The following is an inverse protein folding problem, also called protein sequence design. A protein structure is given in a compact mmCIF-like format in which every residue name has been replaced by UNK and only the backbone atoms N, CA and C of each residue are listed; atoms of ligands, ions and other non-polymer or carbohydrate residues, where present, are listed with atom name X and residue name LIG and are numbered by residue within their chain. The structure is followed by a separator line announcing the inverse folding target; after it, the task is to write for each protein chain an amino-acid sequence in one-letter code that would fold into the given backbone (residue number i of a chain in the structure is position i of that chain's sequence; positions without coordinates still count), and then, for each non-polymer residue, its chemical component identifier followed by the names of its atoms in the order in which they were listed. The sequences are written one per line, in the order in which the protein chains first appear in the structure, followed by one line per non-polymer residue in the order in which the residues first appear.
data_IF_598904488109
#
_entry.id   IF_598904488109
#
_cell.length_a   1.000
_cell.length_b   1.000
_cell.length_c   1.000
_cell.angle_alpha   90.00
_cell.angle_beta   90.00
_cell.angle_gamma   90.00
#
_symmetry.space_group_name_H-M   'P 1'
#
loop_
_entity.id
_entity.type
_entity.pdbx_description
1 polymer ?
#
# COMPACT_ATOMS: atom_id res chain seq x y z
N UNK A 1 11.56 -20.00 -9.80
CA UNK A 1 12.50 -19.98 -10.79
C UNK A 1 14.19 -20.11 -9.51
N UNK A 2 14.81 -19.89 -9.59
CA UNK A 2 16.37 -19.75 -8.99
C UNK A 2 18.09 -19.91 -9.54
N UNK A 3 18.35 -18.79 -9.53
CA UNK A 3 19.37 -18.36 -10.40
C UNK A 3 20.70 -18.43 -9.17
N UNK A 4 21.71 -18.71 -9.96
CA UNK A 4 23.21 -18.95 -9.08
C UNK A 4 23.97 -17.08 -8.70
N UNK A 5 23.41 -17.23 -7.85
CA UNK A 5 24.05 -15.76 -7.33
C UNK A 5 25.87 -15.31 -7.73
N UNK A 6 25.98 -16.29 -7.40
CA UNK A 6 27.54 -16.58 -7.19
C UNK A 6 28.49 -16.54 -8.65
N UNK A 7 27.56 -17.22 -9.72
CA UNK A 7 27.71 -17.03 -11.35
C UNK A 7 27.40 -15.66 -11.40
N UNK A 8 26.05 -15.26 -11.30
CA UNK A 8 25.93 -13.98 -11.56
C UNK A 8 26.93 -12.90 -11.81
N UNK A 9 27.60 -13.41 -9.92
CA UNK A 9 28.59 -11.42 -9.55
C UNK A 9 29.65 -12.29 -10.34
N UNK A 10 30.09 -13.64 -10.95
CA UNK A 10 31.11 -13.12 -11.18
C UNK A 10 31.12 -13.04 -12.92
N UNK A 11 29.96 -12.69 -13.24
CA UNK A 11 29.78 -12.37 -14.60
C UNK A 11 28.66 -13.72 -15.59
N UNK A 12 28.14 -14.27 -14.91
CA UNK A 12 27.61 -15.38 -16.17
C UNK A 12 26.48 -15.56 -15.49
N UNK A 13 25.21 -15.34 -16.17
CA UNK A 13 23.93 -15.91 -15.68
C UNK A 13 23.87 -17.70 -15.88
N UNK A 14 24.06 -18.32 -14.50
CA UNK A 14 23.59 -19.45 -14.74
C UNK A 14 22.00 -19.49 -14.11
N UNK A 15 21.40 -20.86 -14.07
CA UNK A 15 19.83 -21.25 -13.22
C UNK A 15 20.18 -22.57 -12.63
N UNK A 16 19.71 -22.63 -11.43
CA UNK A 16 19.76 -23.69 -10.57
C UNK A 16 18.84 -24.64 -10.30
N UNK A 17 17.62 -23.90 -11.12
CA UNK A 17 16.10 -24.56 -11.40
C UNK A 17 15.05 -23.73 -12.01
N UNK A 18 14.42 -23.74 -13.21
CA UNK A 18 13.08 -23.65 -13.71
C UNK A 18 12.32 -24.43 -14.35
N UNK A 19 11.55 -23.71 -13.80
CA UNK A 19 9.67 -24.34 -13.59
C UNK A 19 8.71 -23.55 -14.26
N UNK A 20 8.32 -23.65 -15.18
CA UNK A 20 8.14 -22.50 -16.06
C UNK A 20 6.62 -23.30 -16.63
N UNK A 21 5.26 -22.54 -17.07
CA UNK A 21 4.75 -22.71 -18.80
C UNK A 21 4.81 -21.54 -19.42
N UNK A 22 5.32 -22.20 -20.61
CA UNK A 22 5.27 -21.63 -22.09
C UNK A 22 3.55 -20.84 -22.13
N UNK A 23 4.00 -19.31 -23.52
CA UNK A 23 2.95 -19.36 -23.78
C UNK A 23 1.69 -20.44 -24.52
N UNK A 24 3.06 -21.17 -25.42
CA UNK A 24 1.82 -22.05 -25.74
C UNK A 24 0.97 -23.36 -25.08
N UNK A 25 0.97 -23.03 -23.58
CA UNK A 25 0.88 -24.13 -22.38
C UNK A 25 1.66 -25.05 -21.84
N UNK A 26 2.62 -25.69 -22.66
CA UNK A 26 3.64 -26.44 -22.30
C UNK A 26 4.46 -26.18 -20.79
N UNK A 27 4.30 -27.22 -20.33
CA UNK A 27 5.57 -26.81 -19.25
C UNK A 27 6.64 -27.07 -19.36
N UNK A 28 7.57 -26.53 -18.87
CA UNK A 28 9.62 -26.65 -18.86
C UNK A 28 9.48 -27.19 -17.58
N UNK A 29 10.02 -27.93 -16.80
CA UNK A 29 10.86 -28.57 -15.93
C UNK A 29 12.10 -28.50 -15.63
N UNK A 30 13.53 -27.81 -15.43
CA UNK A 30 14.54 -28.68 -15.05
C UNK A 30 15.24 -28.12 -13.88
N UNK A 31 16.07 -29.22 -13.38
CA UNK A 31 16.83 -29.99 -13.79
C UNK A 31 16.17 -31.68 -13.67
N UNK A 32 14.79 -31.33 -13.16
CA UNK A 32 14.07 -32.54 -13.20
C UNK A 32 13.72 -33.63 -14.75
N UNK A 33 13.36 -32.62 -15.23
CA UNK A 33 12.46 -33.47 -16.25
C UNK A 33 13.85 -32.80 -17.60
N UNK A 34 13.84 -31.67 -17.87
CA UNK A 34 14.00 -31.25 -19.01
C UNK A 34 15.54 -30.59 -18.64
N UNK A 35 16.25 -30.09 -19.68
CA UNK A 35 17.83 -29.69 -19.77
C UNK A 35 17.85 -27.82 -18.97
N UNK A 36 18.63 -27.70 -18.17
CA UNK A 36 19.05 -25.94 -17.96
C UNK A 36 19.81 -25.56 -18.85
N UNK A 37 19.44 -24.00 -19.27
CA UNK A 37 19.62 -23.83 -20.24
C UNK A 37 21.36 -23.64 -19.86
N UNK A 38 22.22 -23.59 -21.00
CA UNK A 38 24.11 -23.74 -20.88
C UNK A 38 24.15 -21.97 -19.87
N UNK A 39 25.41 -21.76 -19.68
CA UNK A 39 25.71 -20.81 -18.36
C UNK A 39 26.20 -19.44 -19.76
N UNK A 40 25.98 -18.55 -19.68
CA UNK A 40 25.41 -16.97 -20.54
C UNK A 40 26.82 -16.25 -19.79
N UNK A 41 27.24 -15.94 -21.18
CA UNK A 41 28.58 -14.38 -20.75
C UNK A 41 27.54 -13.23 -20.20
N UNK A 42 27.66 -12.38 -19.38
CA UNK A 42 26.86 -11.07 -19.38
C UNK A 42 27.65 -10.00 -19.86
N UNK A 43 28.71 -10.07 -20.11
CA UNK A 43 30.07 -8.73 -20.12
C UNK A 43 29.36 -8.24 -21.76
N UNK A 44 29.08 -9.13 -23.03
CA UNK A 44 29.21 -8.86 -23.95
C UNK A 44 27.65 -8.26 -24.32
N UNK A 45 26.44 -8.86 -23.22
CA UNK A 45 25.35 -8.23 -23.59
C UNK A 45 24.32 -7.62 -22.44
N UNK A 46 25.44 -7.14 -21.31
CA UNK A 46 24.63 -5.92 -20.92
C UNK A 46 25.42 -4.61 -20.74
N UNK A 47 25.18 -3.45 -21.05
CA UNK A 47 25.74 -2.70 -21.86
C UNK A 47 25.46 -1.34 -20.55
N UNK A 48 24.31 -1.14 -20.56
CA UNK A 48 23.50 -0.19 -19.35
C UNK A 48 22.94 -0.82 -18.37
N UNK A 49 22.89 0.98 -17.33
CA UNK A 49 22.40 0.29 -16.01
C UNK A 49 20.98 0.55 -16.13
N UNK A 50 20.36 0.39 -16.73
CA UNK A 50 19.00 0.22 -17.25
C UNK A 50 18.29 -1.14 -17.32
N UNK A 51 19.52 -2.30 -17.78
CA UNK A 51 19.55 -3.80 -17.28
C UNK A 51 19.03 -3.80 -18.82
N UNK A 52 19.18 -5.44 -18.93
CA UNK A 52 18.67 -6.52 -20.16
C UNK A 52 18.10 -7.38 -19.75
N UNK A 53 16.66 -7.48 -20.71
CA UNK A 53 15.90 -9.13 -20.45
C UNK A 53 16.38 -10.20 -20.77
N UNK A 54 16.48 -11.05 -20.01
CA UNK A 54 16.77 -12.38 -20.66
C UNK A 54 15.69 -13.35 -20.24
N UNK A 55 15.32 -14.08 -21.86
CA UNK A 55 14.22 -15.17 -22.06
C UNK A 55 14.82 -16.24 -22.03
N UNK A 56 13.55 -17.57 -21.38
CA UNK A 56 14.07 -18.60 -21.95
C UNK A 56 13.32 -19.24 -23.40
N UNK A 57 14.47 -19.70 -24.18
CA UNK A 57 14.01 -20.03 -25.55
C UNK A 57 14.11 -21.44 -26.16
N UNK A 58 12.56 -22.06 -26.38
CA UNK A 58 12.69 -23.44 -26.83
C UNK A 58 12.92 -23.12 -28.66
N UNK A 59 13.34 -23.83 -29.29
CA UNK A 59 13.14 -24.34 -30.81
C UNK A 59 11.56 -24.37 -30.77
N UNK A 60 10.75 -23.93 -31.60
CA UNK A 60 9.43 -24.18 -32.09
C UNK A 60 9.58 -25.69 -32.74
N UNK A 61 8.18 -26.91 -32.05
CA UNK A 61 7.97 -28.18 -33.10
C UNK A 61 8.03 -28.23 -34.34
N UNK A 62 8.69 -28.65 -35.37
CA UNK A 62 8.92 -28.88 -36.74
C UNK A 62 8.25 -29.86 -37.16
N UNK A 63 6.86 -29.57 -37.67
CA UNK A 63 6.16 -30.67 -38.44
C UNK A 63 6.90 -31.54 -39.21
N UNK A 64 8.03 -31.19 -39.90
CA UNK A 64 8.55 -32.30 -40.98
C UNK A 64 9.49 -32.87 -40.87
N UNK A 65 9.83 -32.99 -39.39
CA UNK A 65 11.33 -33.40 -38.47
C UNK A 65 12.51 -32.62 -38.06
N UNK A 66 13.44 -33.18 -38.07
CA UNK A 66 14.51 -32.65 -37.14
C UNK A 66 14.64 -31.80 -35.72
N UNK A 67 13.21 -32.25 -34.60
CA UNK A 67 13.32 -31.99 -33.49
C UNK A 67 14.09 -32.67 -32.57
N UNK A 68 14.58 -33.72 -32.78
CA UNK A 68 15.46 -34.42 -31.83
C UNK A 68 17.29 -33.95 -32.24
N UNK A 69 18.42 -34.09 -31.07
CA UNK A 69 19.06 -34.42 -31.19
C UNK A 69 19.31 -35.87 -30.51
N UNK A 70 21.34 -36.35 -30.88
CA UNK A 70 21.45 -37.59 -30.19
C UNK A 70 22.05 -37.04 -29.55
N UNK A 71 23.28 -35.67 -29.83
CA UNK A 71 24.26 -35.21 -28.81
C UNK A 71 23.92 -33.88 -28.23
N UNK A 72 24.91 -33.47 -26.59
CA UNK A 72 24.70 -31.99 -26.50
C UNK A 72 25.28 -31.25 -26.75
N UNK A 73 26.24 -31.56 -27.98
CA UNK A 73 27.42 -30.98 -28.43
C UNK A 73 26.80 -30.04 -29.81
N UNK A 74 25.24 -30.97 -29.92
CA UNK A 74 24.79 -30.19 -31.72
C UNK A 74 23.22 -29.86 -31.10
N UNK A 75 22.79 -28.79 -30.14
CA UNK A 75 21.57 -28.66 -29.69
C UNK A 75 21.16 -27.29 -30.60
N UNK A 76 22.32 -26.82 -31.03
CA UNK A 76 21.62 -25.57 -32.07
C UNK A 76 20.19 -25.49 -32.65
N UNK A 77 19.76 -26.81 -33.10
CA UNK A 77 18.80 -26.78 -33.73
C UNK A 77 17.31 -27.86 -33.54
N UNK A 78 17.96 -28.62 -32.67
CA UNK A 78 16.16 -29.37 -31.90
C UNK A 78 16.40 -28.91 -31.26
N UNK A 79 14.91 -29.48 -30.91
CA UNK A 79 13.89 -29.00 -29.54
C UNK A 79 14.13 -29.65 -28.55
N UNK A 80 14.53 -31.58 -28.75
CA UNK A 80 14.46 -32.51 -28.11
C UNK A 80 15.94 -33.31 -28.19
N UNK A 81 16.47 -33.54 -26.63
CA UNK A 81 17.53 -34.44 -26.50
C UNK A 81 16.89 -36.22 -26.21
N UNK A 82 17.60 -36.58 -26.65
CA UNK A 82 17.27 -38.03 -26.78
C UNK A 82 18.10 -38.59 -25.72
N UNK A 83 17.84 -38.56 -24.29
CA UNK A 83 18.34 -39.50 -23.15
C UNK A 83 18.20 -40.79 -23.32
N UNK A 84 18.95 -41.98 -22.65
CA UNK A 84 18.71 -43.28 -22.10
C UNK A 84 18.43 -42.92 -20.96
N UNK A 85 17.20 -43.88 -19.95
CA UNK A 85 17.11 -42.93 -18.47
C UNK A 85 16.59 -44.46 -18.10
N UNK A 86 17.79 -45.25 -16.68
CA UNK A 86 17.40 -46.70 -16.18
C UNK A 86 15.93 -46.37 -15.62
N UNK A 87 14.48 -47.12 -15.18
CA UNK A 87 13.38 -47.19 -14.86
C UNK A 87 13.27 -48.32 -14.10
N UNK A 88 12.26 -48.20 -12.86
CA UNK A 88 11.93 -49.05 -12.22
C UNK A 88 10.27 -49.42 -13.20
N UNK A 89 10.19 -50.94 -12.58
CA UNK A 89 8.72 -51.68 -12.88
C UNK A 89 7.91 -50.69 -11.46
N UNK A 90 7.04 -50.05 -11.65
CA UNK A 90 5.94 -49.96 -10.93
C UNK A 90 4.88 -51.05 -10.18
N UNK A 91 4.82 -52.13 -11.16
CA UNK A 91 3.56 -53.06 -10.94
C UNK A 91 4.32 -53.94 -10.54
N UNK A 92 5.03 -55.23 -11.03
CA UNK A 92 5.59 -56.22 -11.11
C UNK A 92 7.10 -56.26 -9.97
N UNK A 93 7.31 -55.38 -9.73
CA UNK A 93 8.89 -55.59 -8.99
C UNK A 93 9.86 -56.01 -9.91
N UNK A 94 9.93 -55.92 -11.15
CA UNK A 94 10.20 -56.29 -12.17
C UNK A 94 12.05 -55.58 -12.13
N UNK A 95 13.18 -56.26 -12.97
CA UNK A 95 14.65 -55.71 -13.30
C UNK A 95 14.10 -54.14 -13.86
N UNK A 96 15.27 -53.38 -13.43
CA UNK A 96 14.86 -52.07 -14.31
C UNK A 96 15.10 -51.91 -15.79
N UNK A 97 14.31 -50.94 -16.41
CA UNK A 97 14.93 -50.98 -18.01
C UNK A 97 15.38 -49.93 -18.28
N UNK A 98 16.29 -49.71 -19.45
CA UNK A 98 16.40 -48.83 -19.89
C UNK A 98 15.64 -48.29 -20.89
N UNK A 99 14.91 -46.26 -20.43
CA UNK A 99 13.95 -46.91 -21.64
C UNK A 99 14.52 -45.20 -22.41
N UNK A 100 14.06 -45.06 -23.84
CA UNK A 100 14.44 -43.52 -24.53
C UNK A 100 13.36 -42.71 -23.88
N UNK A 101 13.82 -41.30 -23.29
CA UNK A 101 13.02 -40.58 -23.32
C UNK A 101 13.14 -38.65 -24.00
N UNK A 102 12.73 -38.14 -23.80
CA UNK A 102 12.83 -36.69 -24.79
C UNK A 102 12.97 -35.81 -23.67
N UNK A 103 14.22 -35.06 -23.55
CA UNK A 103 14.40 -34.00 -22.48
C UNK A 103 14.46 -32.35 -23.97
N UNK A 104 13.51 -31.26 -23.22
CA UNK A 104 13.67 -30.25 -23.94
C UNK A 104 14.73 -29.64 -24.07
N UNK A 105 15.64 -29.09 -24.67
CA UNK A 105 16.20 -28.30 -24.77
C UNK A 105 15.88 -27.06 -24.68
N UNK A 106 16.40 -25.93 -24.34
CA UNK A 106 16.77 -24.75 -23.78
C UNK A 106 17.98 -24.05 -23.88
N UNK A 107 17.53 -22.64 -24.03
CA UNK A 107 18.55 -21.82 -24.41
C UNK A 107 18.18 -20.37 -23.74
N UNK A 108 19.12 -19.40 -23.51
CA UNK A 108 18.87 -18.29 -22.72
C UNK A 108 19.43 -17.31 -24.38
N UNK A 109 18.36 -16.20 -24.21
CA UNK A 109 18.29 -15.18 -25.20
C UNK A 109 18.30 -13.75 -24.65
N UNK A 110 19.30 -13.03 -25.11
CA UNK A 110 18.93 -11.31 -24.80
C UNK A 110 17.96 -10.82 -25.78
N UNK A 111 17.80 -9.71 -24.98
CA UNK A 111 16.42 -8.86 -25.20
C UNK A 111 16.61 -8.47 -27.02
N UNK A 112 18.16 -7.96 -27.10
CA UNK A 112 18.66 -8.10 -28.44
C UNK A 112 18.89 -8.85 -29.78
N UNK A 113 18.77 -10.42 -29.31
CA UNK A 113 18.66 -11.13 -29.79
C UNK A 113 17.16 -11.47 -30.69
N UNK A 114 17.48 -12.20 -32.24
CA UNK A 114 16.49 -12.62 -32.72
C UNK A 114 15.72 -14.06 -32.05
N UNK A 115 14.39 -13.88 -32.03
CA UNK A 115 13.58 -14.76 -31.11
C UNK A 115 12.41 -15.44 -31.94
N UNK A 116 12.44 -15.67 -33.44
CA UNK A 116 11.41 -15.43 -34.08
C UNK A 116 10.75 -17.58 -34.14
N UNK A 117 12.31 -17.96 -34.13
CA UNK A 117 11.99 -19.51 -34.17
C UNK A 117 11.99 -19.79 -32.93
N UNK A 118 11.80 -19.63 -32.03
CA UNK A 118 11.26 -19.98 -30.85
C UNK A 118 10.40 -19.51 -30.29
N UNK A 119 10.41 -20.57 -29.48
CA UNK A 119 8.75 -19.99 -27.89
C UNK A 119 9.19 -19.30 -26.77
N UNK A 120 9.22 -18.07 -26.79
CA UNK A 120 9.62 -17.59 -25.47
C UNK A 120 8.69 -17.24 -24.54
N UNK A 121 9.86 -17.34 -23.47
CA UNK A 121 9.17 -16.64 -21.80
C UNK A 121 10.27 -15.58 -21.23
N UNK A 122 10.14 -14.32 -21.01
CA UNK A 122 11.31 -13.74 -20.27
C UNK A 122 11.33 -13.92 -18.63
N UNK A 123 12.43 -14.17 -18.62
CA UNK A 123 12.63 -15.00 -17.07
C UNK A 123 13.39 -13.82 -15.83
N UNK A 124 14.16 -13.11 -16.50
CA UNK A 124 14.92 -12.13 -15.42
C UNK A 124 15.45 -11.16 -16.42
N UNK A 125 15.35 -10.19 -15.69
CA UNK A 125 16.30 -8.67 -16.24
C UNK A 125 17.60 -8.82 -15.47
N UNK A 126 18.97 -8.71 -15.69
CA UNK A 126 19.98 -8.42 -15.24
C UNK A 126 20.43 -7.01 -15.56
N UNK A 127 21.18 -6.28 -14.39
CA UNK A 127 21.80 -5.08 -14.59
C UNK A 127 23.40 -5.00 -14.14
N UNK A 128 24.00 -3.67 -14.88
CA UNK A 128 25.09 -3.96 -14.11
C UNK A 128 25.28 -3.08 -12.92
N UNK A 129 25.86 -3.43 -12.20
CA UNK A 129 26.12 -2.33 -10.98
C UNK A 129 27.45 -1.45 -10.90
N UNK A 130 27.48 -0.33 -10.19
CA UNK A 130 28.38 0.75 -9.95
C UNK A 130 29.96 -0.02 -9.56
N UNK A 131 29.94 -1.42 -8.88
CA UNK A 131 31.31 -1.95 -9.16
C UNK A 131 31.74 -2.89 -10.36
N UNK A 132 30.84 -2.79 -11.04
CA UNK A 132 31.26 -3.46 -12.28
C UNK A 132 30.95 -4.80 -12.31
N UNK A 133 30.07 -5.56 -11.56
CA UNK A 133 29.80 -6.71 -11.27
C UNK A 133 27.86 -6.75 -12.04
N UNK A 134 27.64 -8.12 -11.98
CA UNK A 134 25.80 -8.09 -12.55
C UNK A 134 24.86 -8.60 -11.19
N UNK A 135 23.93 -7.61 -11.27
CA UNK A 135 22.47 -8.15 -10.30
C UNK A 135 21.45 -8.66 -10.92
N UNK A 136 20.44 -8.93 -10.65
CA UNK A 136 19.42 -9.04 -10.52
C UNK A 136 18.63 -7.59 -10.40
N UNK A 137 17.75 -7.28 -11.58
CA UNK A 137 17.21 -6.44 -11.15
C UNK A 137 15.71 -7.15 -10.49
N UNK A 138 15.49 -6.35 -9.11
CA UNK A 138 14.16 -6.63 -8.45
C UNK A 138 13.34 -5.94 -8.64
N UNK A 139 13.13 -4.96 -9.31
CA UNK A 139 12.07 -4.15 -10.05
C UNK A 139 11.05 -4.81 -11.18
N UNK A 140 11.77 -5.96 -11.82
CA UNK A 140 11.56 -6.74 -13.00
C UNK A 140 10.56 -7.84 -12.45
N UNK A 141 9.18 -7.99 -12.66
CA UNK A 141 7.66 -8.66 -12.81
C UNK A 141 8.06 -9.55 -14.01
N UNK A 142 8.28 -11.01 -13.98
CA UNK A 142 8.39 -11.86 -15.02
C UNK A 142 6.17 -12.19 -15.21
N UNK A 143 6.11 -12.62 -15.94
CA UNK A 143 5.12 -13.48 -16.26
C UNK A 143 5.18 -14.68 -15.43
N UNK A 144 4.18 -14.79 -14.58
CA UNK A 144 3.85 -15.85 -12.89
C UNK A 144 2.69 -16.19 -13.17
N UNK A 145 2.45 -17.48 -13.14
CA UNK A 145 1.35 -18.20 -12.74
C UNK A 145 0.48 -18.32 -11.43
N UNK A 146 1.48 -17.89 -10.53
CA UNK A 146 1.47 -17.52 -9.31
C UNK A 146 1.98 -16.38 -8.61
N UNK A 147 1.30 -15.70 -7.49
CA UNK A 147 1.77 -14.84 -6.66
C UNK A 147 3.37 -14.81 -6.16
N UNK A 148 2.93 -16.31 -5.73
CA UNK A 148 4.31 -16.25 -4.91
C UNK A 148 5.79 -16.56 -5.82
N UNK A 149 5.35 -16.85 -7.36
CA UNK A 149 6.23 -16.70 -7.60
C UNK A 149 7.16 -15.66 -7.98
N UNK A 150 6.98 -14.46 -7.40
CA UNK A 150 7.60 -13.46 -8.09
C UNK A 150 7.63 -12.25 -6.34
N UNK A 151 8.98 -12.06 -6.10
CA UNK A 151 8.85 -11.64 -4.89
C UNK A 151 8.01 -10.04 -5.29
N UNK A 152 8.36 -9.29 -6.07
CA UNK A 152 8.18 -7.71 -5.89
C UNK A 152 6.71 -7.69 -5.56
N UNK A 153 5.85 -8.58 -6.48
CA UNK A 153 4.19 -8.68 -5.90
C UNK A 153 3.95 -8.98 -4.89
N UNK A 154 4.73 -9.73 -4.03
CA UNK A 154 4.29 -10.44 -2.34
C UNK A 154 4.82 -9.44 -1.84
N UNK A 155 5.62 -8.41 -2.15
CA UNK A 155 6.26 -7.29 -1.00
C UNK A 155 5.41 -6.50 -1.22
N UNK A 156 5.05 -5.92 -2.12
CA UNK A 156 3.88 -4.94 -2.81
C UNK A 156 2.34 -5.28 -2.14
N UNK A 157 2.15 -6.57 -2.23
CA UNK A 157 0.86 -7.11 -1.57
C UNK A 157 1.38 -6.52 0.02
N UNK A 158 2.29 -6.83 0.78
CA UNK A 158 2.37 -7.12 1.86
C UNK A 158 2.45 -5.35 2.47
N UNK A 159 2.44 -4.89 1.83
CA UNK A 159 3.27 -3.15 1.66
C UNK A 159 1.76 -2.74 2.18
N UNK A 160 0.60 -3.00 0.75
CA UNK A 160 -0.66 -2.45 1.17
C UNK A 160 -1.67 -2.83 1.73
N UNK A 161 -1.01 -4.55 2.56
CA UNK A 161 -2.35 -4.73 3.68
C UNK A 161 -2.20 -3.90 4.87
N UNK A 162 0.04 -4.12 5.21
CA UNK A 162 -0.08 -3.01 6.00
C UNK A 162 -0.80 -1.23 6.15
N UNK A 163 -0.45 -0.87 5.00
CA UNK A 163 -1.00 0.29 4.81
C UNK A 163 -2.91 0.02 4.89
N UNK A 164 -3.61 -0.55 4.66
CA UNK A 164 -4.79 -0.56 4.72
C UNK A 164 -5.10 -0.84 6.23
N UNK A 165 -4.78 -2.11 6.78
CA UNK A 165 -4.69 -1.95 7.89
C UNK A 165 -4.46 -1.08 9.27
N UNK A 166 -3.46 -0.23 9.10
CA UNK A 166 -3.25 0.91 9.62
C UNK A 166 -4.20 1.88 9.25
N UNK A 167 -4.62 2.07 8.10
CA UNK A 167 -5.69 3.22 7.77
C UNK A 167 -7.11 2.19 8.21
N UNK A 168 -7.25 1.47 8.19
CA UNK A 168 -8.69 0.86 9.04
C UNK A 168 -8.53 1.10 10.72
N UNK A 169 -7.38 1.03 11.03
CA UNK A 169 -7.44 1.59 12.45
C UNK A 169 -7.57 3.04 13.18
N UNK A 170 -6.98 3.68 12.11
CA UNK A 170 -7.13 5.10 12.19
C UNK A 170 -8.41 5.23 12.30
N UNK A 171 -9.00 4.98 11.47
CA UNK A 171 -10.57 5.00 11.17
C UNK A 171 -11.55 4.39 12.21
N UNK A 172 -11.38 3.48 12.55
CA UNK A 172 -12.16 2.77 14.07
C UNK A 172 -11.95 3.91 15.08
N UNK A 173 -10.35 4.20 15.24
CA UNK A 173 -10.35 5.53 16.30
C UNK A 173 -11.21 6.50 16.25
N UNK A 174 -11.73 6.91 15.22
CA UNK A 174 -12.66 8.15 14.74
C UNK A 174 -13.76 7.66 15.21
N UNK A 175 -14.62 6.61 15.10
CA UNK A 175 -15.75 6.25 14.97
C UNK A 175 -16.04 5.89 16.81
N UNK A 176 -17.24 6.40 17.53
CA UNK A 176 -17.62 6.42 18.81
C UNK A 176 -18.19 5.15 19.14
N UNK A 177 -17.82 4.46 20.28
CA UNK A 177 -18.17 3.08 20.41
C UNK A 177 -19.31 3.38 21.89
N UNK A 178 -20.33 3.94 21.87
CA UNK A 178 -20.72 4.79 23.15
C UNK A 178 -21.08 3.21 24.24
N UNK A 179 -20.98 1.92 23.76
CA UNK A 179 -21.30 0.62 24.66
C UNK A 179 -20.49 -0.32 23.35
N UNK A 180 -19.94 -1.22 24.37
CA UNK A 180 -18.94 -2.47 24.00
C UNK A 180 -20.08 -3.05 22.91
N UNK A 181 -19.40 -2.91 20.90
CA UNK A 181 -19.54 -3.74 20.29
C UNK A 181 -20.84 -2.48 19.22
N UNK A 182 -21.16 -1.58 19.70
CA UNK A 182 -21.99 -0.76 19.09
C UNK A 182 -21.34 0.80 18.44
N UNK A 183 -21.16 0.37 17.03
CA UNK A 183 -20.36 1.64 16.43
C UNK A 183 -21.82 2.66 16.09
N UNK A 184 -21.76 3.78 16.43
CA UNK A 184 -22.90 4.18 16.01
C UNK A 184 -22.23 5.31 15.23
N UNK A 185 -22.86 5.71 13.44
CA UNK A 185 -22.69 6.12 12.28
C UNK A 185 -23.94 7.54 12.57
N UNK A 186 -23.44 8.87 12.51
CA UNK A 186 -24.32 10.06 12.31
C UNK A 186 -24.13 9.86 10.63
N UNK A 187 -25.17 11.22 10.57
CA UNK A 187 -24.59 11.48 9.38
C UNK A 187 -23.71 12.34 8.21
N UNK A 188 -22.76 13.11 9.37
CA UNK A 188 -21.89 13.56 9.01
C UNK A 188 -20.66 12.46 8.99
N UNK A 189 -20.80 11.28 9.36
CA UNK A 189 -19.67 10.39 9.11
C UNK A 189 -20.08 8.94 7.76
N UNK A 190 -20.60 9.57 6.62
CA UNK A 190 -21.06 8.73 5.80
C UNK A 190 -19.93 8.40 5.24
N UNK A 191 -18.95 9.59 4.81
CA UNK A 191 -17.47 9.63 3.92
C UNK A 191 -16.61 8.54 4.73
N UNK A 192 -16.60 9.12 6.09
CA UNK A 192 -15.59 8.26 6.78
C UNK A 192 -16.43 6.66 6.91
N UNK A 193 -17.49 6.26 7.05
CA UNK A 193 -18.21 4.77 7.12
C UNK A 193 -17.69 4.40 5.74
N UNK A 194 -17.77 4.84 4.43
CA UNK A 194 -17.61 4.13 3.35
C UNK A 194 -16.21 3.94 2.97
N UNK A 195 -15.49 5.00 3.61
CA UNK A 195 -14.06 4.65 3.44
C UNK A 195 -13.57 3.46 3.84
N UNK A 196 -14.22 3.46 5.39
CA UNK A 196 -13.65 2.59 6.29
C UNK A 196 -14.15 1.27 5.48
N UNK A 197 -15.26 1.20 5.36
CA UNK A 197 -15.93 0.24 4.43
C UNK A 197 -15.05 -0.53 3.55
N UNK A 198 -14.59 0.28 2.55
CA UNK A 198 -13.90 0.11 1.41
C UNK A 198 -12.44 -0.08 1.78
N UNK A 199 -11.61 0.39 2.86
CA UNK A 199 -10.57 -0.11 2.94
C UNK A 199 -10.88 -1.45 3.70
N UNK A 200 -11.84 -2.29 4.76
CA UNK A 200 -12.04 -3.04 5.73
C UNK A 200 -12.24 -4.51 4.47
N UNK A 201 -13.47 -4.16 3.76
CA UNK A 201 -13.49 -5.20 2.47
C UNK A 201 -12.60 -5.83 2.05
N UNK A 202 -11.30 -4.55 1.31
CA UNK A 202 -10.22 -4.82 0.45
C UNK A 202 -9.40 -5.33 1.52
N UNK A 203 -9.03 -5.09 2.28
CA UNK A 203 -8.29 -5.49 3.10
C UNK A 203 -8.12 -7.43 3.64
N UNK A 204 -9.64 -7.51 3.75
CA UNK A 204 -10.03 -8.79 4.22
C UNK A 204 -9.47 -9.69 2.76
N UNK A 205 -10.30 -9.58 1.49
CA UNK A 205 -10.26 -9.76 0.29
C UNK A 205 -8.15 -10.13 0.11
N UNK A 206 -7.72 -8.97 -0.12
CA UNK A 206 -5.85 -8.95 -0.12
C UNK A 206 -5.23 -10.07 1.03
N UNK A 207 -6.00 -9.99 2.17
CA UNK A 207 -5.44 -11.01 3.27
C UNK A 207 -5.49 -12.00 2.92
N UNK A 208 -6.51 -12.53 1.99
CA UNK A 208 -6.76 -13.77 1.77
C UNK A 208 -6.06 -14.38 0.64
N UNK A 209 -5.48 -13.50 -0.28
CA UNK A 209 -4.45 -13.67 -1.71
C UNK A 209 -3.12 -13.62 -1.02
N UNK A 210 -2.85 -13.15 0.09
CA UNK A 210 -1.34 -13.30 0.77
C UNK A 210 -1.48 -14.35 1.40
N UNK A 211 -1.73 -15.04 2.18
CA UNK A 211 -2.43 -16.46 2.41
C UNK A 211 -2.55 -17.46 1.56
N UNK A 212 -2.78 -17.51 0.34
CA UNK A 212 -2.77 -18.62 -0.99
C UNK A 212 -1.99 -18.01 -1.71
N UNK A 213 -0.24 -17.82 -1.53
CA UNK A 213 0.32 -16.87 -2.99
C UNK A 213 0.14 -17.78 -4.11
N UNK A 214 -0.52 -19.04 -4.36
CA UNK A 214 -0.43 -20.43 -5.92
C UNK A 214 -1.56 -19.24 -6.32
N UNK A 215 -2.35 -18.35 -6.09
CA UNK A 215 -3.55 -18.10 -6.88
C UNK A 215 -2.32 -16.84 -8.16
N UNK A 216 -3.03 -17.19 -9.12
CA UNK A 216 -2.85 -15.86 -10.22
C UNK A 216 -2.78 -14.54 -10.02
N UNK A 217 -1.33 -13.84 -10.34
CA UNK A 217 -1.59 -12.39 -9.92
C UNK A 217 -2.81 -11.75 -10.30
N UNK A 218 -3.11 -11.82 -11.78
CA UNK A 218 -4.58 -11.14 -12.35
C UNK A 218 -5.46 -10.91 -10.94
N UNK A 219 -5.66 -11.88 -10.01
CA UNK A 219 -6.77 -11.87 -9.00
C UNK A 219 -5.92 -10.80 -7.88
N UNK A 220 -5.25 -10.57 -7.66
CA UNK A 220 -4.69 -9.56 -7.04
C UNK A 220 -4.65 -8.11 -7.95
N UNK A 221 -4.41 -8.22 -9.09
CA UNK A 221 -4.51 -6.89 -9.91
C UNK A 221 -5.98 -6.79 -10.09
N UNK A 222 -6.85 -7.43 -10.13
CA UNK A 222 -8.76 -7.06 -9.86
C UNK A 222 -9.19 -6.82 -8.82
N UNK A 223 -8.61 -6.92 -7.71
CA UNK A 223 -9.02 -6.24 -6.38
C UNK A 223 -8.38 -5.01 -5.81
N UNK A 224 -6.79 -5.16 -6.30
CA UNK A 224 -6.20 -3.42 -6.26
C UNK A 224 -7.07 -2.86 -7.34
N UNK A 225 -7.63 -2.93 -8.33
CA UNK A 225 -8.47 -1.97 -9.03
C UNK A 225 -9.58 -1.74 -8.34
N UNK A 226 -10.22 -2.52 -7.73
CA UNK A 226 -11.52 -2.37 -6.70
C UNK A 226 -11.24 -1.64 -6.07
N UNK A 227 -10.22 -1.67 -5.11
CA UNK A 227 -9.63 -0.50 -4.54
C UNK A 227 -9.34 0.64 -4.52
N UNK A 228 -8.64 1.04 -5.85
CA UNK A 228 -8.18 1.97 -6.52
C UNK A 228 -9.92 2.78 -7.12
N UNK A 229 -10.73 2.20 -7.69
CA UNK A 229 -11.83 2.75 -7.74
C UNK A 229 -12.80 3.09 -6.73
N UNK A 230 -12.81 2.27 -5.92
CA UNK A 230 -13.59 2.66 -4.66
C UNK A 230 -13.17 3.83 -3.96
N UNK A 231 -11.51 4.14 -3.72
CA UNK A 231 -10.74 5.38 -3.33
C UNK A 231 -10.98 6.74 -3.95
N UNK A 232 -10.75 6.65 -5.59
CA UNK A 232 -11.38 7.45 -6.32
C UNK A 232 -12.79 7.90 -6.16
N UNK A 233 -13.92 7.38 -5.16
CA UNK A 233 -15.01 8.47 -5.00
C UNK A 233 -14.39 9.78 -3.68
N UNK A 234 -13.77 9.32 -3.28
CA UNK A 234 -13.11 10.28 -2.11
C UNK A 234 -12.12 11.79 -2.61
N UNK A 235 -11.24 11.42 -3.87
CA UNK A 235 -10.26 11.62 -4.24
C UNK A 235 -10.46 12.16 -5.90
N UNK A 236 -10.15 13.22 -6.37
CA UNK A 236 -10.16 13.80 -7.78
C UNK A 236 -8.89 13.59 -8.06
N UNK A 237 -8.09 13.53 -7.27
CA UNK A 237 -6.43 13.50 -7.96
C UNK A 237 -5.73 12.44 -9.01
N UNK A 238 -6.91 11.34 -9.18
CA UNK A 238 -7.09 10.49 -10.76
C UNK A 238 -8.18 10.21 -11.10
N UNK A 239 -8.39 9.63 -12.09
CA UNK A 239 -10.06 8.90 -12.46
C UNK A 239 -9.55 7.68 -13.06
N UNK A 240 -10.79 7.03 -13.34
CA UNK A 240 -10.82 5.63 -13.98
C UNK A 240 -9.82 5.07 -15.19
N UNK A 241 -10.08 6.52 -16.46
CA UNK A 241 -9.03 6.60 -17.50
C UNK A 241 -7.32 6.11 -16.86
N UNK A 242 -6.87 6.45 -16.10
CA UNK A 242 -5.65 6.47 -15.32
C UNK A 242 -5.63 5.12 -14.39
N UNK A 243 -6.36 4.19 -14.64
CA UNK A 243 -6.19 2.90 -14.10
C UNK A 243 -5.22 2.25 -15.77
N UNK A 244 -4.40 1.40 -15.57
CA UNK A 244 -3.60 0.33 -16.11
C UNK A 244 -4.37 -0.52 -16.74
N UNK A 245 -4.18 -0.82 -17.76
CA UNK A 245 -4.76 -1.95 -18.50
C UNK A 245 -3.84 -2.88 -18.09
N UNK A 246 -4.22 -4.67 -17.19
CA UNK A 246 -3.25 -5.77 -17.23
C UNK A 246 -2.57 -6.38 -18.75
N UNK A 247 -1.37 -6.79 -18.83
CA UNK A 247 -0.83 -7.45 -19.74
C UNK A 247 0.00 -8.79 -19.10
N UNK A 248 -0.40 -9.41 -19.18
CA UNK A 248 0.09 -10.93 -18.36
C UNK A 248 1.67 -11.28 -19.02
N UNK A 249 1.96 -10.56 -20.53
CA UNK A 249 3.26 -11.20 -20.70
C UNK A 249 4.13 -10.00 -20.56
N UNK A 250 3.69 -8.98 -19.47
CA UNK A 250 4.76 -7.81 -18.97
C UNK A 250 3.76 -7.23 -17.97
N UNK A 251 4.15 -7.89 -16.97
CA UNK A 251 3.08 -7.35 -15.59
C UNK A 251 3.25 -6.23 -15.08
N UNK A 252 5.05 -6.11 -15.07
CA UNK A 252 5.60 -5.10 -13.91
C UNK A 252 4.95 -3.72 -14.30
N UNK A 253 4.70 -3.28 -15.27
CA UNK A 253 4.28 -1.49 -15.23
C UNK A 253 3.28 -1.27 -15.17
N UNK A 254 1.96 -2.20 -15.37
CA UNK A 254 0.71 -2.39 -14.85
C UNK A 254 0.33 -2.27 -13.36
N UNK A 255 1.39 -3.13 -12.95
CA UNK A 255 0.80 -3.24 -11.30
C UNK A 255 1.83 -1.86 -10.64
N UNK A 256 3.09 -1.72 -11.10
CA UNK A 256 3.71 -0.10 -10.52
C UNK A 256 2.63 0.79 -10.78
N UNK A 257 2.45 1.16 -11.61
CA UNK A 257 1.41 1.84 -11.79
C UNK A 257 0.62 2.11 -10.75
N UNK A 258 -0.87 0.76 -11.25
CA UNK A 258 -1.72 0.79 -10.25
C UNK A 258 -1.31 1.34 -8.37
N UNK A 259 0.18 0.78 -7.87
CA UNK A 259 0.58 0.61 -6.73
C UNK A 259 0.65 1.98 -6.36
N UNK A 260 1.42 2.85 -7.15
CA UNK A 260 1.92 3.85 -6.84
C UNK A 260 0.45 5.14 -6.95
N UNK A 261 -0.49 5.30 -7.91
CA UNK A 261 -1.92 5.55 -7.76
C UNK A 261 -2.52 5.27 -6.23
N UNK A 262 -2.35 3.77 -6.11
CA UNK A 262 -2.96 3.69 -4.54
C UNK A 262 -2.46 4.20 -3.24
N UNK A 263 -1.02 3.98 -3.44
CA UNK A 263 -0.33 4.97 -2.19
C UNK A 263 -0.49 6.03 -2.04
N UNK A 264 -0.61 7.19 -3.22
CA UNK A 264 -1.32 8.49 -3.30
C UNK A 264 -2.60 8.44 -2.57
N UNK A 265 -3.65 7.80 -3.31
CA UNK A 265 -5.25 7.88 -2.61
C UNK A 265 -5.36 7.76 -1.17
N UNK A 266 -4.38 6.30 -1.26
CA UNK A 266 -4.49 5.97 0.28
C UNK A 266 -4.12 7.47 1.64
N UNK A 267 -3.09 7.97 0.91
CA UNK A 267 -2.34 8.83 1.91
C UNK A 267 -3.19 10.11 2.02
N UNK A 268 -4.10 10.62 0.40
CA UNK A 268 -4.54 11.93 0.56
C UNK A 268 -6.59 11.65 1.05
N UNK A 269 -6.17 10.74 1.17
CA UNK A 269 -8.12 10.45 1.63
C UNK A 269 -8.45 10.58 3.08
N UNK A 270 -6.97 10.45 3.92
CA UNK A 270 -6.56 10.84 5.14
C UNK A 270 -5.76 11.39 5.93
N UNK A 271 -5.95 12.52 4.98
CA UNK A 271 -5.43 13.78 5.62
C UNK A 271 -6.88 14.65 6.40
N UNK A 272 -6.28 13.80 7.61
CA UNK A 272 -7.10 14.03 9.10
C UNK A 272 -6.72 15.75 9.09
N UNK A 273 -7.53 17.26 8.13
CA UNK A 273 -7.41 18.53 7.90
C UNK A 273 -7.41 18.98 9.66
N UNK A 274 -8.08 17.65 10.34
CA UNK A 274 -8.83 18.33 11.52
C UNK A 274 -8.42 16.91 12.83
N UNK A 275 -8.17 16.92 14.03
CA UNK A 275 -8.37 16.23 15.09
C UNK A 275 -8.62 16.69 16.70
N UNK A 276 -9.25 16.15 16.65
CA UNK A 276 -10.05 16.27 18.64
C UNK A 276 -9.09 16.59 19.44
N UNK A 277 -9.22 16.95 20.44
CA UNK A 277 -8.38 17.29 21.37
C UNK A 277 -9.06 16.96 22.70
N UNK A 278 -8.66 15.93 23.34
CA UNK A 278 -10.07 15.09 24.78
C UNK A 278 -9.38 16.43 25.28
N UNK A 279 -10.58 16.72 25.78
CA UNK A 279 -10.83 17.61 27.67
C UNK A 279 -11.26 16.98 28.70
N UNK A 280 -10.12 17.13 29.33
CA UNK A 280 -10.70 16.36 31.04
C UNK A 280 -10.90 17.50 31.79
N UNK A 281 -11.71 16.75 33.06
CA UNK A 281 -12.30 17.85 34.32
C UNK A 281 -11.78 17.50 35.78
N UNK A 282 -10.58 18.48 35.27
CA UNK A 282 -9.53 18.13 36.95
C UNK A 282 -10.44 18.96 37.89
N UNK A 283 -11.27 19.55 37.98
CA UNK A 283 -12.29 20.23 38.73
C UNK A 283 -13.55 20.88 38.61
N UNK A 284 -14.14 21.24 39.56
CA UNK A 284 -15.64 22.26 38.59
C UNK A 284 -15.64 23.06 37.90
N UNK A 285 -16.12 23.33 37.06
CA UNK A 285 -16.22 24.35 35.99
C UNK A 285 -14.66 24.69 34.88
N UNK A 286 -14.17 23.97 35.61
CA UNK A 286 -12.65 23.77 34.28
C UNK A 286 -12.53 22.64 33.88
N UNK A 287 -11.95 23.01 32.23
CA UNK A 287 -11.92 21.37 31.52
C UNK A 287 -10.08 21.68 30.70
N UNK A 288 -9.79 20.53 30.60
CA UNK A 288 -7.91 20.76 30.23
C UNK A 288 -8.16 19.72 29.31
N UNK A 289 -6.88 20.65 28.17
CA UNK A 289 -6.76 19.91 27.40
C UNK A 289 -4.41 19.60 27.18
N UNK A 290 -4.25 18.69 26.43
CA UNK A 290 -3.01 18.59 26.23
C UNK A 290 -2.57 18.89 24.74
N UNK A 291 -1.72 20.10 24.36
CA UNK A 291 -1.44 19.96 23.15
C UNK A 291 0.15 19.21 22.95
N UNK A 292 -0.14 18.46 21.86
CA UNK A 292 0.45 17.46 21.50
C UNK A 292 1.06 18.02 20.35
N UNK A 293 2.73 18.84 20.31
CA UNK A 293 3.85 19.49 19.84
C UNK A 293 4.27 18.95 18.28
N UNK A 294 3.46 17.34 18.26
CA UNK A 294 4.09 17.13 17.08
C UNK A 294 3.52 16.87 16.26
N UNK A 295 1.71 17.72 16.58
CA UNK A 295 0.34 17.24 15.54
C UNK A 295 0.55 18.97 15.90
N UNK A 296 1.08 19.95 16.25
CA UNK A 296 0.35 21.10 16.18
C UNK A 296 1.46 22.11 15.75
N UNK A 297 0.96 22.57 14.31
CA UNK A 297 2.39 23.59 13.70
C UNK A 297 1.75 25.08 13.86
N UNK A 298 2.28 26.16 13.54
CA UNK A 298 2.09 27.01 13.29
C UNK A 298 0.64 27.66 13.02
N UNK A 299 0.40 27.05 11.48
CA UNK A 299 -0.88 27.05 10.82
C UNK A 299 -2.00 26.62 11.00
N UNK A 300 -1.83 25.75 12.49
CA UNK A 300 -3.02 25.49 12.90
C UNK A 300 -3.55 25.78 13.90
N UNK A 301 -5.00 25.99 13.10
CA UNK A 301 -6.59 26.36 13.64
C UNK A 301 -6.96 25.87 15.31
N UNK A 302 -7.28 26.63 15.88
CA UNK A 302 -8.27 25.72 16.79
C UNK A 302 -9.73 26.81 16.89
N UNK A 303 -10.62 25.43 17.09
CA UNK A 303 -12.13 25.55 17.09
C UNK A 303 -12.57 24.88 18.22
N UNK A 304 -13.19 25.60 19.31
CA UNK A 304 -14.19 24.87 20.49
C UNK A 304 -15.78 24.72 19.58
N UNK A 305 -16.11 23.41 19.60
CA UNK A 305 -17.37 22.96 19.71
C UNK A 305 -18.65 23.16 21.04
N UNK A 306 -19.56 23.97 21.20
CA UNK A 306 -20.02 24.19 22.60
C UNK A 306 -21.00 24.10 22.30
N UNK A 307 -21.90 22.83 22.86
CA UNK A 307 -23.75 22.58 23.64
C UNK A 307 -23.74 22.45 24.92
N UNK A 308 -24.73 23.10 24.88
CA UNK A 308 -25.49 22.97 26.10
C UNK A 308 -26.74 23.59 26.15
N UNK A 309 -28.15 23.34 27.20
CA UNK A 309 -29.68 22.87 27.00
C UNK A 309 -29.76 24.64 27.30
N UNK A 310 -29.27 25.47 26.15
CA UNK A 310 -29.90 27.17 26.43
C UNK A 310 -29.88 27.38 24.86
N UNK A 311 -30.94 28.29 24.81
CA UNK A 311 -31.17 28.71 23.24
C UNK A 311 -29.97 29.28 22.50
N UNK A 312 -29.89 28.84 21.06
CA UNK A 312 -28.20 29.21 20.68
C UNK A 312 -27.97 30.63 20.37
N UNK A 313 -28.98 31.24 20.43
CA UNK A 313 -28.59 32.93 20.03
C UNK A 313 -27.49 33.23 21.33
N UNK A 314 -28.61 32.51 22.79
CA UNK A 314 -27.90 32.78 23.73
C UNK A 314 -26.18 32.09 24.20
N UNK A 315 -25.71 30.97 23.48
CA UNK A 315 -25.02 30.42 23.22
C UNK A 315 -23.85 31.32 22.72
N UNK A 316 -24.34 31.85 21.37
CA UNK A 316 -23.75 32.50 20.79
C UNK A 316 -23.40 34.00 21.18
N UNK A 317 -24.33 34.90 22.26
CA UNK A 317 -23.89 35.98 22.60
C UNK A 317 -22.98 35.91 23.96
N UNK A 318 -23.22 35.17 24.88
CA UNK A 318 -22.40 35.01 26.20
C UNK A 318 -21.14 33.80 26.29
N UNK A 319 -20.84 33.12 25.11
CA UNK A 319 -19.66 32.17 25.22
C UNK A 319 -18.75 32.92 25.15
N UNK A 320 -18.38 34.45 24.24
CA UNK A 320 -17.18 34.84 24.22
C UNK A 320 -16.67 35.88 25.04
N UNK A 321 -17.65 35.82 26.28
CA UNK A 321 -17.05 36.93 27.26
C UNK A 321 -17.40 36.01 28.44
N UNK A 322 -18.20 34.71 28.67
CA UNK A 322 -18.20 33.75 29.90
C UNK A 322 -16.79 32.78 30.22
N UNK A 323 -16.54 32.26 29.22
CA UNK A 323 -15.60 31.29 28.64
C UNK A 323 -14.09 32.29 28.95
N UNK A 324 -13.39 31.65 29.75
CA UNK A 324 -11.78 31.80 30.07
C UNK A 324 -10.63 30.48 29.43
N UNK A 325 -10.06 30.68 28.41
CA UNK A 325 -9.55 30.15 27.38
C UNK A 325 -8.04 30.97 27.68
N UNK A 326 -7.06 29.93 28.01
CA UNK A 326 -5.43 30.40 27.96
C UNK A 326 -4.56 28.80 28.71
N UNK A 327 -3.45 29.37 29.32
CA UNK A 327 -3.10 28.31 29.56
C UNK A 327 -3.34 27.83 31.43
N UNK A 328 -3.02 27.03 31.60
CA UNK A 328 -3.85 26.55 33.46
C UNK A 328 -3.26 27.64 34.28
N UNK A 329 -2.58 28.26 34.44
CA UNK A 329 -1.76 29.23 35.14
C UNK A 329 -2.16 30.53 35.17
N UNK A 330 -2.66 30.82 33.74
CA UNK A 330 -3.38 32.25 33.27
C UNK A 330 -5.13 32.14 33.51
N UNK A 331 -5.63 31.19 33.87
CA UNK A 331 -7.06 30.92 33.36
C UNK A 331 -7.21 31.41 34.74
N UNK A 332 -6.73 30.54 35.87
CA UNK A 332 -6.73 30.61 37.17
C UNK A 332 -7.37 32.10 37.54
N UNK A 333 -5.96 33.06 37.29
CA UNK A 333 -5.48 34.50 37.13
C UNK A 333 -6.37 35.29 36.72
N UNK A 334 -6.86 35.26 35.39
CA UNK A 334 -8.05 35.63 34.54
C UNK A 334 -9.79 35.49 35.16
N UNK A 335 -9.99 34.19 36.12
CA UNK A 335 -11.28 34.28 36.97
C UNK A 335 -11.12 35.19 38.23
N UNK A 336 -10.29 35.20 38.65
CA UNK A 336 -9.68 36.25 39.46
C UNK A 336 -10.03 37.19 39.47
N UNK A 337 -9.61 37.80 38.56
CA UNK A 337 -8.91 39.37 37.77
C UNK A 337 -10.25 39.41 36.81
N UNK A 338 -10.91 38.99 36.59
CA UNK A 338 -12.54 39.18 35.93
C UNK A 338 -12.33 39.80 34.23
N UNK A 339 -10.67 39.13 33.92
CA UNK A 339 -10.19 39.41 32.75
C UNK A 339 -10.79 38.99 31.51
N UNK A 340 -10.32 39.02 30.14
CA UNK A 340 -10.44 38.00 29.20
C UNK A 340 -9.52 37.40 28.67
N UNK A 341 -9.61 36.21 28.58
CA UNK A 341 -8.55 35.14 28.21
C UNK A 341 -8.39 35.30 26.57
N UNK A 342 -8.04 34.06 25.69
CA UNK A 342 -7.73 33.83 24.61
C UNK A 342 -9.23 33.91 23.87
N UNK A 343 -9.22 35.04 22.78
CA UNK A 343 -10.50 35.34 22.70
C UNK A 343 -11.25 34.53 21.47
N UNK A 344 -12.92 34.40 22.00
CA UNK A 344 -13.47 33.28 21.11
C UNK A 344 -14.32 34.33 20.38
N UNK A 345 -14.95 33.88 18.94
CA UNK A 345 -15.18 34.31 17.86
C UNK A 345 -16.11 33.01 17.10
N UNK A 346 -17.21 33.33 17.35
CA UNK A 346 -18.40 32.67 16.90
C UNK A 346 -18.07 32.41 15.36
N UNK A 347 -18.16 31.20 14.56
CA UNK A 347 -17.49 30.91 12.98
C UNK A 347 -19.01 30.20 12.81
N UNK A 348 -19.52 31.14 11.80
CA UNK A 348 -20.75 31.52 11.34
C UNK A 348 -20.74 29.96 10.38
N UNK A 349 -19.50 29.78 10.14
CA UNK A 349 -19.36 28.80 9.01
C UNK A 349 -18.12 27.99 9.26
N UNK A 350 -17.81 26.52 9.82
CA UNK A 350 -16.82 26.11 10.03
C UNK A 350 -15.88 25.87 8.59
N UNK A 351 -14.50 25.08 8.49
CA UNK A 351 -13.99 24.81 7.65
C UNK A 351 -14.75 23.41 7.17
N UNK A 352 -14.92 22.79 6.11
CA UNK A 352 -15.42 22.03 5.88
C UNK A 352 -14.63 20.50 6.16
N UNK A 353 -13.53 20.60 6.74
CA UNK A 353 -12.93 19.69 7.31
C UNK A 353 -13.75 19.00 8.85
N UNK A 354 -14.43 20.08 9.45
CA UNK A 354 -15.32 19.72 10.95
C UNK A 354 -16.61 19.38 10.62
N UNK A 355 -16.50 18.05 11.22
CA UNK A 355 -17.97 17.74 11.42
C UNK A 355 -18.68 18.41 11.97
N UNK A 356 -20.26 18.80 11.49
CA UNK A 356 -20.82 19.79 12.05
C UNK A 356 -22.23 19.13 13.01
N UNK A 357 -22.62 19.32 14.51
CA UNK A 357 -23.12 18.77 15.04
C UNK A 357 -24.14 18.92 15.15
N UNK A 358 -25.41 18.78 15.44
CA UNK A 358 -27.03 19.62 15.25
C UNK A 358 -26.79 19.84 17.03
N UNK A 359 -27.18 21.10 17.26
CA UNK A 359 -27.39 22.09 18.35
C UNK A 359 -26.12 22.15 18.97
N UNK A 360 -25.25 22.54 18.58
CA UNK A 360 -23.68 22.67 18.44
C UNK A 360 -23.41 24.44 17.71
N UNK A 361 -22.73 25.21 18.59
CA UNK A 361 -21.85 26.89 17.87
C UNK A 361 -20.51 25.82 17.95
N UNK A 362 -20.15 27.00 17.10
CA UNK A 362 -18.66 26.76 16.91
C UNK A 362 -17.87 28.03 17.21
N UNK A 363 -16.88 28.21 17.82
CA UNK A 363 -16.03 29.33 18.42
C UNK A 363 -14.46 29.09 17.84
N UNK A 364 -14.16 30.00 17.07
CA UNK A 364 -12.57 29.97 16.70
C UNK A 364 -12.08 30.53 17.69
N UNK A 365 -10.80 30.12 17.94
CA UNK A 365 -10.08 30.37 18.76
C UNK A 365 -8.88 31.82 17.91
N UNK A 366 -8.83 33.09 18.38
CA UNK A 366 -8.02 34.03 18.06
C UNK A 366 -6.48 33.60 18.45
N UNK A 367 -5.48 33.40 17.21
CA UNK A 367 -4.35 32.82 17.23
C UNK A 367 -3.52 34.07 17.65
N UNK A 368 -3.79 35.19 17.50
CA UNK A 368 -2.91 36.29 18.09
C UNK A 368 -2.88 36.68 19.66
N UNK A 369 -1.59 37.00 20.08
CA UNK A 369 -1.83 37.81 21.44
C UNK A 369 -1.21 36.79 22.45
N UNK A 370 -0.61 36.84 23.64
CA UNK A 370 0.51 36.97 24.00
C UNK A 370 0.03 35.63 25.07
N UNK A 371 -1.20 35.60 24.80
CA UNK A 371 -1.93 34.39 25.96
C UNK A 371 -1.81 33.06 25.00
N UNK A 372 -2.36 33.29 23.80
CA UNK A 372 -2.41 32.19 22.66
C UNK A 372 -1.11 31.44 22.47
N UNK A 373 -0.01 32.48 22.37
CA UNK A 373 1.49 32.08 22.26
C UNK A 373 1.93 31.44 23.61
N UNK A 374 1.21 31.92 24.85
CA UNK A 374 1.92 30.83 25.77
C UNK A 374 1.43 29.79 26.42
N UNK A 375 0.04 29.38 25.99
CA UNK A 375 -0.77 28.40 25.97
C UNK A 375 0.12 27.27 24.75
N UNK A 376 0.22 27.59 23.95
CA UNK A 376 0.94 26.79 22.66
C UNK A 376 1.91 26.19 23.17
N UNK A 377 2.85 27.42 24.00
CA UNK A 377 4.41 27.56 24.72
C UNK A 377 4.26 26.01 25.67
N UNK A 378 3.24 26.11 26.57
CA UNK A 378 3.06 25.11 27.79
C UNK A 378 2.10 23.77 27.05
N UNK A 379 2.55 23.71 25.97
CA UNK A 379 1.35 22.56 25.12
C UNK A 379 0.13 21.81 26.38
N UNK A 380 -0.27 22.85 26.79
CA UNK A 380 -1.65 23.01 27.78
C UNK A 380 -2.46 24.09 27.19
N UNK A 381 -3.92 23.51 27.27
CA UNK A 381 -5.06 24.29 27.76
C UNK A 381 -6.06 24.12 28.54
N UNK A 382 -6.18 25.25 28.81
CA UNK A 382 -7.31 25.29 30.25
C UNK A 382 -8.70 25.97 29.87
N UNK A 383 -9.84 25.62 29.91
CA UNK A 383 -11.09 26.48 29.79
C UNK A 383 -11.47 26.22 31.15
N UNK A 384 -12.51 27.79 31.58
CA UNK A 384 -13.04 27.79 32.60
C UNK A 384 -14.31 28.05 31.80
N UNK A 385 -15.67 27.49 32.35
CA UNK A 385 -16.78 27.80 31.72
C UNK A 385 -17.85 27.33 33.35
N UNK A 386 -18.73 28.25 33.25
CA UNK A 386 -19.04 28.47 34.55
C UNK A 386 -20.51 27.90 34.61
N UNK A 387 -20.69 27.45 35.81
CA UNK A 387 -21.96 26.20 36.19
C UNK A 387 -23.14 26.61 35.47
N UNK A 388 -23.59 27.75 35.24
CA UNK A 388 -24.38 28.49 34.38
C UNK A 388 -25.17 27.32 33.48
N UNK A 389 -24.25 27.32 32.98
CA UNK A 389 -24.35 26.70 31.43
C UNK A 389 -24.78 24.78 31.67
N UNK A 390 -26.57 24.59 32.01
CA UNK A 390 -26.83 23.12 32.13
C UNK A 390 -26.43 22.22 30.97
N UNK A 391 -26.19 21.06 31.26
CA UNK A 391 -25.82 20.38 30.24
C UNK A 391 -24.86 20.55 29.05
N UNK A 392 -23.85 21.44 29.68
CA UNK A 392 -22.77 21.94 28.80
C UNK A 392 -21.69 20.77 28.42
N UNK A 393 -21.69 20.27 26.95
CA UNK A 393 -20.53 19.63 26.32
C UNK A 393 -19.35 20.83 25.29
N UNK A 394 -18.18 20.23 25.88
CA UNK A 394 -17.36 20.98 25.03
C UNK A 394 -16.55 20.15 24.20
N UNK A 395 -15.81 20.31 23.16
CA UNK A 395 -14.66 19.95 22.18
C UNK A 395 -13.62 20.78 21.69
N UNK A 396 -12.52 20.33 21.69
CA UNK A 396 -11.75 21.11 21.17
C UNK A 396 -11.33 20.42 19.73
N UNK A 397 -11.25 20.88 19.06
CA UNK A 397 -11.11 20.52 17.28
C UNK A 397 -9.41 21.50 16.83
N UNK A 398 -8.46 20.84 16.66
CA UNK A 398 -7.50 21.08 16.07
C UNK A 398 -7.69 21.11 14.55
N UNK A 399 -7.70 22.34 13.87
CA UNK A 399 -7.37 21.75 12.31
C UNK A 399 -6.47 22.19 11.61
N UNK A 400 -5.50 21.25 10.52
CA UNK A 400 -4.65 21.51 10.32
C UNK A 400 -4.55 21.83 8.74
N UNK A 401 -4.19 22.98 8.22
CA UNK A 401 -3.99 23.79 6.83
C UNK A 401 -3.64 23.03 5.92
#
# INVERSE_FOLDING_TARGET
MEVDSEALQSGTLRFNRIDVILPNGESFCAPAVDQLPPPLTLDPLVHEESGTEFYLALHQLRNHGGNCASDETQPGHARYLICGTERPDLYTDAADAEITVLRKISLLKAEQEPRDQFLTLPLIRVRRTSSRGFEHDLSFVPPSISLGSSPLLTLMLRRQLEALQAKANALYGFHREPSKHIIEFRSGDIASFWLLHTVSSACAALMHLFRNPEVHPERMYQELLRLAGGLMTFSRSYGLTDLPAYQHAQPGPAFLKLDAILRDLLDTVISTRYFSIALTNPRPAYHAGHLDSDKITPDTAFYLAVSANHPLSEIIETIPFRLKVGAPDDVDKLVLSAMSGVRLTHAQHVPAAIPVRPGACYFALDSHGALYERMLKTQSIAIYAPESYQDLKLELIAVTS
#
